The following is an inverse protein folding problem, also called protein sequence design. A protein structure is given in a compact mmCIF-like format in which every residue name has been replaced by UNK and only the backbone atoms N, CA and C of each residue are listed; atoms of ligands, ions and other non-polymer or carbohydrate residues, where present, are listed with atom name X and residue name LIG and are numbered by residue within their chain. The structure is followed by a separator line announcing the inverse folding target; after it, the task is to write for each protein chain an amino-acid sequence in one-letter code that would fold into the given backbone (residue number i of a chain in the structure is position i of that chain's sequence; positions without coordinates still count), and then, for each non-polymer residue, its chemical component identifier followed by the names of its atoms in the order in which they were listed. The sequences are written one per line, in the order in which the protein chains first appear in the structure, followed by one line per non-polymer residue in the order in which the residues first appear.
data_IF_128195256611
#
_entry.id   IF_128195256611
#
_cell.length_a   1.000
_cell.length_b   1.000
_cell.length_c   1.000
_cell.angle_alpha   90.00
_cell.angle_beta   90.00
_cell.angle_gamma   90.00
#
_symmetry.space_group_name_H-M   'P 1'
#
loop_
_entity.id
_entity.type
_entity.pdbx_description
1 polymer ?
#
# COMPACT_ATOMS: atom_id res chain seq x y z
N UNK A 1 -9.63 -8.24 -4.61
CA UNK A 1 -9.84 -6.74 -4.55
C UNK A 1 -10.02 -6.01 -5.41
N UNK A 2 -10.16 -6.40 -6.93
CA UNK A 2 -10.97 -5.47 -8.09
C UNK A 2 -12.42 -5.09 -7.27
N UNK A 3 -13.11 -5.89 -6.94
CA UNK A 3 -14.42 -5.68 -6.21
C UNK A 3 -14.69 -4.77 -5.28
N UNK A 4 -13.61 -4.64 -4.76
CA UNK A 4 -13.91 -3.63 -3.61
C UNK A 4 -13.51 -2.05 -4.28
N UNK A 5 -12.84 -1.88 -5.21
CA UNK A 5 -12.47 -1.02 -5.84
C UNK A 5 -13.35 0.52 -5.95
N UNK A 6 -14.75 -0.06 -6.22
CA UNK A 6 -16.07 1.17 -6.00
C UNK A 6 -15.95 1.47 -4.85
N UNK A 7 -15.25 1.36 -3.67
CA UNK A 7 -15.15 1.55 -1.83
C UNK A 7 -14.37 2.57 -1.71
N UNK A 8 -12.96 2.30 -2.39
CA UNK A 8 -12.11 3.14 -2.56
C UNK A 8 -11.90 4.14 -3.79
N UNK A 9 -12.36 4.44 -4.69
CA UNK A 9 -12.47 5.60 -5.57
C UNK A 9 -13.59 6.26 -5.52
N UNK A 10 -12.91 7.96 -5.70
CA UNK A 10 -14.43 8.95 -5.64
C UNK A 10 -14.37 8.93 -7.35
N UNK A 11 -15.78 8.96 -7.68
CA UNK A 11 -16.55 9.37 -8.89
C UNK A 11 -16.15 11.07 -9.17
N UNK A 12 -15.76 11.46 -8.07
CA UNK A 12 -15.72 12.69 -7.75
C UNK A 12 -13.86 13.47 -9.14
N UNK A 13 -13.61 12.48 -8.81
CA UNK A 13 -12.38 12.68 -9.46
C UNK A 13 -11.70 11.95 -10.92
N UNK A 14 -12.68 11.52 -11.27
CA UNK A 14 -12.82 10.57 -12.54
C UNK A 14 -12.10 10.89 -13.78
N UNK A 15 -12.64 12.19 -14.01
CA UNK A 15 -11.97 13.50 -15.13
C UNK A 15 -10.82 14.11 -14.53
N UNK A 16 -10.52 13.67 -13.40
CA UNK A 16 -9.48 14.81 -12.80
C UNK A 16 -8.22 14.65 -13.55
N UNK A 17 -6.97 15.93 -12.96
CA UNK A 17 -5.39 15.75 -14.10
C UNK A 17 -5.27 14.45 -13.57
N UNK A 18 -3.91 13.91 -14.14
CA UNK A 18 -2.87 13.27 -14.09
C UNK A 18 -1.81 14.15 -13.17
N UNK A 19 -1.06 13.42 -12.27
CA UNK A 19 0.62 13.61 -11.64
C UNK A 19 1.25 12.97 -12.33
N UNK A 20 2.31 13.29 -12.05
CA UNK A 20 3.90 12.79 -12.44
C UNK A 20 3.95 12.04 -11.06
N UNK A 21 4.47 10.89 -10.32
CA UNK A 21 4.37 10.57 -9.58
C UNK A 21 5.85 9.33 -10.02
N UNK A 22 6.73 9.47 -9.13
CA UNK A 22 7.77 8.72 -8.73
C UNK A 22 7.01 7.39 -7.54
N UNK A 23 6.71 6.41 -8.33
CA UNK A 23 6.51 5.39 -7.71
C UNK A 23 7.36 4.28 -6.84
N UNK A 24 8.72 4.19 -7.00
CA UNK A 24 9.64 3.67 -6.62
C UNK A 24 10.40 4.74 -5.81
N UNK A 25 9.96 6.40 -5.38
CA UNK A 25 11.04 6.76 -4.36
C UNK A 25 11.13 6.05 -2.86
N UNK A 26 12.29 6.17 -2.32
CA UNK A 26 12.27 5.72 -1.35
C UNK A 26 14.08 6.62 -0.65
N UNK A 27 14.37 6.61 0.62
CA UNK A 27 15.26 7.56 1.10
C UNK A 27 16.78 7.04 0.62
N UNK A 28 16.82 6.08 -0.04
CA UNK A 28 17.75 5.81 -0.93
C UNK A 28 18.37 5.90 -2.11
N UNK A 29 17.12 6.78 -2.96
CA UNK A 29 17.17 7.62 -4.36
C UNK A 29 17.06 9.31 -3.94
N UNK A 30 17.22 9.72 -2.92
CA UNK A 30 17.01 10.67 -2.39
C UNK A 30 18.93 11.23 -1.67
N UNK A 31 19.20 12.09 -2.42
CA UNK A 31 20.70 12.82 -2.10
C UNK A 31 20.67 14.07 -1.32
N UNK A 32 21.46 14.69 -0.33
CA UNK A 32 21.22 15.45 0.51
C UNK A 32 22.24 16.12 0.39
N UNK A 33 22.64 17.04 0.79
CA UNK A 33 24.14 17.96 1.26
C UNK A 33 24.41 17.83 2.18
N UNK A 34 25.09 18.53 2.89
CA UNK A 34 25.84 18.85 4.26
C UNK A 34 24.54 19.85 4.89
N UNK A 35 23.78 20.18 4.56
CA UNK A 35 23.30 20.97 5.29
C UNK A 35 21.45 20.56 5.15
N UNK A 36 21.09 19.57 5.06
CA UNK A 36 19.85 18.12 4.54
C UNK A 36 19.30 18.99 3.23
N UNK A 37 19.48 19.83 2.60
CA UNK A 37 19.02 20.30 1.32
C UNK A 37 18.84 19.27 -0.02
N UNK A 38 17.73 18.69 -0.20
CA UNK A 38 17.35 17.52 -1.76
C UNK A 38 18.56 18.21 -2.69
N UNK A 39 19.35 17.20 -2.81
CA UNK A 39 20.60 18.15 -4.43
C UNK A 39 19.79 17.01 -5.25
N UNK A 40 19.41 16.10 -5.56
CA UNK A 40 19.46 15.12 -6.62
C UNK A 40 18.49 14.12 -6.08
N UNK A 41 17.92 13.47 -7.35
CA UNK A 41 17.29 12.34 -7.24
C UNK A 41 17.54 11.10 -8.47
N UNK A 42 17.74 10.12 -7.75
CA UNK A 42 18.15 9.35 -8.78
C UNK A 42 17.26 8.04 -9.17
N UNK A 43 17.29 7.40 -10.12
CA UNK A 43 16.45 5.90 -10.26
C UNK A 43 15.18 6.11 -10.58
N UNK A 44 14.83 6.76 -11.59
CA UNK A 44 13.50 7.50 -12.01
C UNK A 44 12.55 6.18 -13.21
N UNK A 45 13.24 4.96 -13.12
CA UNK A 45 12.83 4.62 -14.39
C UNK A 45 11.48 4.13 -13.68
N UNK A 46 10.91 3.86 -12.60
CA UNK A 46 9.34 3.84 -12.43
C UNK A 46 8.64 5.17 -12.28
N UNK A 47 8.53 5.80 -12.49
CA UNK A 47 8.23 7.39 -12.86
C UNK A 47 7.03 7.27 -13.96
N UNK A 48 5.81 7.28 -13.15
CA UNK A 48 4.37 6.90 -13.47
C UNK A 48 3.13 8.35 -13.74
N UNK A 49 2.74 8.56 -14.60
CA UNK A 49 1.53 9.84 -14.59
C UNK A 49 0.07 9.06 -13.97
N UNK A 50 0.18 9.02 -12.01
CA UNK A 50 -1.33 8.88 -11.66
C UNK A 50 -2.37 9.70 -11.80
N UNK A 51 -3.66 9.57 -11.54
CA UNK A 51 -4.64 10.00 -10.99
C UNK A 51 -4.58 11.15 -10.19
N UNK A 52 -4.86 12.11 -10.08
CA UNK A 52 -4.89 13.11 -8.46
C UNK A 52 -4.99 12.10 -7.32
N UNK A 53 -6.17 11.13 -7.29
CA UNK A 53 -6.82 10.45 -6.29
C UNK A 53 -5.44 9.56 -5.54
N UNK A 54 -4.93 9.30 -6.00
CA UNK A 54 -3.88 8.05 -5.96
C UNK A 54 -2.37 9.16 -5.86
N UNK A 55 -2.85 10.17 -5.11
CA UNK A 55 -1.27 10.84 -4.52
C UNK A 55 -1.15 10.47 -3.27
N UNK A 56 -0.51 9.89 -2.48
CA UNK A 56 -0.17 9.43 -1.20
C UNK A 56 1.27 9.73 -0.82
N UNK A 57 1.09 10.58 0.48
CA UNK A 57 2.81 10.23 1.11
C UNK A 57 3.19 9.19 0.96
N UNK A 58 4.85 9.16 1.05
CA UNK A 58 5.20 8.04 0.78
C UNK A 58 5.12 6.88 2.40
N UNK A 59 4.86 5.42 2.31
CA UNK A 59 4.69 4.98 3.37
C UNK A 59 6.14 4.71 4.32
N UNK A 60 7.47 4.56 3.41
CA UNK A 60 8.31 4.78 4.45
C UNK A 60 9.42 6.02 5.28
N UNK A 61 8.27 7.53 5.05
CA UNK A 61 8.40 8.41 5.80
C UNK A 61 8.96 7.82 7.55
N UNK A 62 7.97 6.72 7.67
CA UNK A 62 8.58 6.12 8.98
C UNK A 62 9.25 5.33 9.59
N UNK A 63 10.01 4.82 8.27
CA UNK A 63 11.30 4.05 8.53
C UNK A 63 10.61 2.66 8.63
N UNK A 64 9.12 2.43 8.15
CA UNK A 64 8.26 1.08 8.42
C UNK A 64 8.36 0.56 6.66
N UNK A 65 8.15 -0.97 6.55
CA UNK A 65 7.66 -1.17 5.50
C UNK A 65 6.33 -1.31 5.89
N UNK A 66 5.11 -0.95 4.35
CA UNK A 66 4.28 -1.27 4.46
C UNK A 66 3.36 -1.88 4.84
N UNK A 67 3.66 -3.55 5.35
CA UNK A 67 3.18 -4.59 5.79
C UNK A 67 3.46 -4.36 7.41
N UNK A 68 4.75 -3.89 8.12
CA UNK A 68 4.65 -3.73 9.39
C UNK A 68 3.75 -2.34 10.15
N UNK A 69 3.08 -1.97 9.35
CA UNK A 69 1.80 -1.25 9.52
C UNK A 69 0.67 -1.22 10.38
N UNK A 70 1.27 -2.22 11.33
CA UNK A 70 -0.21 -2.70 12.17
C UNK A 70 -1.28 -1.62 12.38
N UNK A 71 -2.40 -1.94 12.58
CA UNK A 71 -3.10 -1.24 13.32
C UNK A 71 -3.00 -0.55 15.09
N UNK A 72 -3.11 0.60 15.32
CA UNK A 72 -3.31 1.34 16.68
C UNK A 72 -1.70 2.35 16.55
N UNK A 73 -1.23 1.89 17.39
CA UNK A 73 0.20 3.12 17.22
C UNK A 73 0.84 2.86 16.38
N UNK A 74 1.35 2.26 15.71
CA UNK A 74 1.87 2.59 14.26
C UNK A 74 0.99 3.14 12.80
N UNK A 75 -0.23 2.84 13.16
CA UNK A 75 -0.90 3.62 11.89
C UNK A 75 -1.18 5.47 12.68
N UNK A 76 -0.65 5.42 13.72
CA UNK A 76 -1.38 7.08 14.68
C UNK A 76 -0.08 7.25 14.36
N UNK A 77 1.33 6.74 14.41
CA UNK A 77 2.64 7.20 14.14
C UNK A 77 2.49 7.85 12.95
N UNK A 78 1.93 6.89 11.69
CA UNK A 78 2.06 6.92 10.22
C UNK A 78 0.93 8.16 10.07
N UNK A 79 0.09 8.17 10.80
CA UNK A 79 -0.61 9.16 10.50
C UNK A 79 -0.26 10.97 11.27
N UNK A 80 0.27 10.98 12.09
CA UNK A 80 1.28 12.15 12.61
C UNK A 80 1.89 12.30 11.07
N UNK A 81 3.28 11.80 11.07
CA UNK A 81 4.26 11.91 9.64
C UNK A 81 3.18 11.98 8.51
N UNK A 82 1.39 11.58 7.93
CA UNK A 82 0.84 11.78 7.23
C UNK A 82 0.34 13.11 7.05
N UNK A 83 0.63 13.70 8.21
CA UNK A 83 -0.12 15.49 8.65
C UNK A 83 1.15 16.18 8.31
N UNK A 84 2.15 15.85 9.16
CA UNK A 84 3.31 16.65 8.62
C UNK A 84 3.55 17.14 7.28
N UNK A 85 3.37 16.15 6.16
CA UNK A 85 3.93 15.70 5.31
C UNK A 85 3.27 16.74 4.39
N UNK A 86 1.91 16.42 4.54
CA UNK A 86 0.91 17.15 4.18
C UNK A 86 0.91 18.89 4.03
N UNK A 87 1.39 19.53 5.28
CA UNK A 87 2.00 20.82 5.78
C UNK A 87 3.08 21.23 4.90
N UNK A 88 3.64 20.29 4.97
CA UNK A 88 5.28 21.37 4.02
C UNK A 88 5.01 20.60 2.68
N UNK A 89 3.87 19.77 1.86
CA UNK A 89 4.33 19.26 0.56
C UNK A 89 3.22 20.17 -0.30
N UNK A 90 1.88 20.54 0.28
CA UNK A 90 0.88 21.29 -0.64
C UNK A 90 0.89 22.96 -0.31
N UNK A 91 1.45 23.17 -1.14
CA UNK A 91 1.15 25.01 -1.88
C UNK A 91 -0.10 24.75 -2.49
N UNK A 92 -0.36 23.54 -2.78
CA UNK A 92 -2.17 23.75 -3.21
C UNK A 92 -3.20 23.10 -2.25
N UNK A 93 -4.02 23.98 -1.33
CA UNK A 93 -4.65 23.31 -0.39
C UNK A 93 -5.71 22.11 -1.10
N UNK A 94 -5.94 22.32 -2.62
CA UNK A 94 -6.86 21.20 -2.96
C UNK A 94 -6.48 19.79 -3.21
N UNK A 95 -4.99 19.37 -2.98
CA UNK A 95 -4.37 18.99 -3.07
C UNK A 95 -4.24 17.16 -1.86
N UNK A 96 -4.10 18.60 -0.37
CA UNK A 96 -4.17 17.93 0.73
C UNK A 96 -5.41 17.84 1.21
N UNK A 97 -7.20 18.00 0.76
CA UNK A 97 -7.61 17.81 0.74
C UNK A 97 -8.03 16.47 0.29
N UNK A 98 -8.04 16.20 -1.15
CA UNK A 98 -7.77 14.82 -1.87
C UNK A 98 -6.97 13.50 -0.96
N UNK A 99 -6.00 14.31 -0.55
CA UNK A 99 -5.20 13.36 0.29
C UNK A 99 -5.74 12.81 1.50
N UNK A 100 -6.65 13.51 2.40
CA UNK A 100 -7.17 13.46 3.17
C UNK A 100 -8.30 12.88 2.90
N UNK A 101 -9.31 13.02 2.43
CA UNK A 101 -10.34 12.24 1.39
C UNK A 101 -9.64 10.55 1.29
N UNK A 102 -9.07 10.67 0.84
CA UNK A 102 -8.35 9.10 0.37
C UNK A 102 -7.65 8.72 1.36
N UNK A 103 -7.23 9.45 2.17
CA UNK A 103 -6.61 8.39 3.38
C UNK A 103 -8.29 8.02 4.63
N UNK A 104 -9.64 8.62 4.92
CA UNK A 104 -10.05 8.86 5.75
C UNK A 104 -11.68 7.05 4.69
N UNK A 105 -11.33 7.41 3.42
CA UNK A 105 -11.96 6.63 2.78
C UNK A 105 -11.34 4.91 3.17
N UNK A 106 -10.00 4.68 3.40
CA UNK A 106 -9.09 3.52 3.29
C UNK A 106 -8.03 4.02 2.13
N UNK A 107 -8.18 4.56 0.75
CA UNK A 107 -7.90 4.26 -0.47
C UNK A 107 -6.65 4.54 -0.54
N UNK A 108 -5.46 4.90 0.58
CA UNK A 108 -4.11 4.51 0.87
C UNK A 108 -4.01 3.10 1.06
N UNK A 109 -4.92 2.08 1.76
CA UNK A 109 -4.54 0.93 1.93
C UNK A 109 -4.59 0.09 0.67
N UNK A 110 -5.46 0.21 -0.05
CA UNK A 110 -6.08 -0.55 -1.19
C UNK A 110 -5.30 -0.10 -1.88
N UNK A 111 -4.56 1.33 -2.29
CA UNK A 111 -3.37 1.51 -3.57
C UNK A 111 -2.34 0.70 -2.89
N UNK A 112 -1.74 0.89 -1.95
CA UNK A 112 -0.44 0.45 -1.47
C UNK A 112 -0.46 -1.38 -1.04
N UNK A 113 -1.99 -1.75 -1.15
CA UNK A 113 -1.85 -3.46 -1.44
C UNK A 113 -1.93 -4.02 -2.94
N UNK A 114 -2.64 -2.96 -4.04
CA UNK A 114 -2.36 -3.31 -5.22
C UNK A 114 -0.95 -3.56 -5.60
N UNK A 115 0.06 -2.21 -5.35
CA UNK A 115 1.05 -1.65 -5.50
C UNK A 115 2.24 -2.69 -4.78
N UNK A 116 2.03 -3.33 -3.86
CA UNK A 116 3.00 -4.09 -2.69
C UNK A 116 2.46 -5.86 -3.10
N UNK A 117 2.98 -6.25 -3.98
CA UNK A 117 2.71 -7.84 -3.55
C UNK A 117 3.01 -8.51 -2.64
N UNK A 118 3.91 -8.03 -1.63
CA UNK A 118 4.59 -8.40 -0.48
C UNK A 118 4.08 -7.78 0.59
N UNK A 119 3.22 -6.67 0.47
CA UNK A 119 2.37 -6.52 1.37
C UNK A 119 0.89 -6.81 1.12
N UNK A 120 0.30 -7.30 -0.27
CA UNK A 120 -0.65 -7.35 -0.21
C UNK A 120 -1.82 -8.35 0.86
N UNK A 121 -1.64 -9.63 1.50
CA UNK A 121 -2.01 -10.21 1.72
C UNK A 121 -2.57 -9.49 2.91
N UNK A 122 -1.22 -9.17 3.98
CA UNK A 122 -1.14 -8.46 5.37
C UNK A 122 -1.53 -6.86 5.12
N UNK A 123 -1.72 -6.23 4.24
CA UNK A 123 -2.67 -4.98 4.28
C UNK A 123 -3.90 -5.30 3.84
N UNK A 124 -4.29 -6.26 3.52
CA UNK A 124 -5.63 -6.75 3.15
C UNK A 124 -6.47 -6.95 4.36
N UNK A 125 -5.96 -8.29 4.86
CA UNK A 125 -6.09 -8.50 6.03
C UNK A 125 -6.30 -7.39 7.40
N UNK A 126 -5.08 -6.81 7.44
CA UNK A 126 -5.20 -5.85 8.85
C UNK A 126 -6.02 -4.71 8.58
N UNK A 127 -5.92 -3.89 7.18
CA UNK A 127 -6.35 -2.60 6.71
C UNK A 127 -8.05 -3.02 6.26
N UNK A 128 -7.69 -3.22 4.89
CA UNK A 128 -8.93 -3.51 4.25
C UNK A 128 -10.24 -4.11 4.73
N UNK A 129 -10.29 -5.30 5.15
CA UNK A 129 -10.96 -6.65 5.45
C UNK A 129 -11.90 -6.12 6.88
N UNK A 130 -10.85 -5.17 7.63
CA UNK A 130 -10.99 -5.03 9.01
C UNK A 130 -12.23 -3.68 8.68
N UNK A 131 -12.73 -2.71 7.89
CA UNK A 131 -13.39 -2.03 7.23
C UNK A 131 -14.48 -2.65 7.06
N UNK A 132 -14.76 -4.12 6.49
CA UNK A 132 -16.15 -4.57 6.09
C UNK A 132 -16.71 -5.55 7.19
N UNK A 133 -15.68 -6.20 7.89
CA UNK A 133 -15.31 -6.97 8.84
C UNK A 133 -14.23 -7.46 10.04
N UNK A 134 -14.48 -6.87 10.94
CA UNK A 134 -13.25 -7.32 11.88
C UNK A 134 -13.40 -8.65 12.26
N UNK A 135 -14.32 -9.23 12.65
CA UNK A 135 -14.27 -10.81 12.90
C UNK A 135 -13.44 -11.22 11.91
N UNK A 136 -13.59 -11.12 10.81
CA UNK A 136 -12.62 -11.92 9.82
C UNK A 136 -11.39 -12.23 9.83
N UNK A 137 -10.97 -10.94 10.51
CA UNK A 137 -8.95 -10.57 10.47
C UNK A 137 -8.29 -11.93 11.48
N UNK A 138 -8.93 -11.79 12.31
CA UNK A 138 -9.20 -13.05 13.53
C UNK A 138 -9.20 -14.86 12.71
N UNK A 139 -9.83 -14.85 11.71
CA UNK A 139 -10.10 -16.10 11.20
C UNK A 139 -9.68 -16.63 9.90
N UNK A 140 -9.40 -17.64 10.10
CA UNK A 140 -8.75 -18.19 8.68
C UNK A 140 -9.34 -18.53 7.41
N UNK A 141 -10.65 -17.86 7.58
CA UNK A 141 -11.74 -17.96 6.82
C UNK A 141 -11.13 -17.50 5.24
N UNK A 142 -10.55 -16.43 5.39
CA UNK A 142 -9.98 -16.20 3.78
C UNK A 142 -8.74 -17.28 3.09
N UNK A 143 -8.15 -17.40 3.82
CA UNK A 143 -7.20 -18.43 3.57
C UNK A 143 -7.56 -20.13 3.30
N UNK A 144 -8.98 -20.93 3.69
CA UNK A 144 -9.79 -21.70 4.26
C UNK A 144 -10.35 -21.72 2.47
N UNK A 145 -10.82 -20.61 1.88
CA UNK A 145 -11.88 -20.29 1.36
C UNK A 145 -11.68 -20.34 -0.45
N UNK A 146 -9.78 -19.03 -0.09
CA UNK A 146 -9.24 -19.10 -1.50
C UNK A 146 -8.49 -19.54 -1.56
N UNK A 147 -7.80 -20.67 -0.87
CA UNK A 147 -6.52 -21.64 -0.98
C UNK A 147 -6.92 -22.20 -2.44
N UNK A 148 -8.01 -23.33 -2.48
CA UNK A 148 -8.40 -24.37 -3.42
C UNK A 148 -8.59 -23.34 -5.20
N UNK A 149 -8.24 -21.92 -4.62
CA UNK A 149 -8.49 -21.01 -6.25
C UNK A 149 -7.19 -20.58 -6.71
N UNK A 150 -6.64 -20.69 -6.01
CA UNK A 150 -5.10 -20.64 -6.55
C UNK A 150 -4.24 -20.86 -7.69
N UNK A 151 -4.72 -22.58 -7.94
CA UNK A 151 -4.79 -23.28 -9.06
C UNK A 151 -5.50 -24.74 -8.95
N UNK A 152 -5.67 -25.18 -10.59
CA UNK A 152 -6.43 -26.16 -10.45
C UNK A 152 -5.71 -27.39 -9.53
N UNK A 153 -6.38 -28.10 -8.79
CA UNK A 153 -5.39 -28.75 -7.55
C UNK A 153 -4.48 -28.62 -6.78
N UNK A 154 -4.78 -27.42 -6.58
CA UNK A 154 -3.91 -26.60 -5.38
C UNK A 154 -3.46 -27.34 -4.29
N UNK A 155 -4.26 -28.70 -4.02
CA UNK A 155 -3.86 -29.21 -2.82
C UNK A 155 -2.73 -30.32 -2.90
N UNK A 156 -3.24 -30.75 -4.12
CA UNK A 156 -2.02 -31.45 -4.70
C UNK A 156 -1.01 -30.73 -5.18
N UNK A 157 -0.43 -29.57 -5.75
CA UNK A 157 0.09 -29.09 -6.17
C UNK A 157 1.06 -28.45 -4.87
N UNK A 158 0.24 -28.08 -3.28
CA UNK A 158 1.11 -27.94 -1.79
C UNK A 158 1.70 -29.23 -1.62
N UNK A 159 1.19 -30.68 -1.82
CA UNK A 159 1.40 -31.88 -1.20
C UNK A 159 2.97 -32.26 -2.01
N UNK A 160 2.55 -31.77 -3.12
CA UNK A 160 4.03 -32.32 -3.96
C UNK A 160 5.36 -31.55 -3.64
N UNK A 161 5.10 -30.05 -3.48
CA UNK A 161 6.08 -29.55 -3.19
C UNK A 161 6.42 -29.35 -1.76
N UNK A 162 5.84 -29.94 -0.66
CA UNK A 162 6.48 -30.36 0.45
C UNK A 162 7.23 -31.45 0.60
N UNK A 163 6.80 -32.55 -0.29
CA UNK A 163 7.32 -33.71 -0.79
C UNK A 163 9.00 -33.59 -1.25
N UNK A 164 9.12 -32.35 -2.17
CA UNK A 164 10.34 -32.06 -2.99
C UNK A 164 10.82 -31.22 -1.68
N UNK A 165 10.46 -30.83 -0.81
CA UNK A 165 11.33 -29.94 -0.28
C UNK A 165 11.73 -30.81 1.03
N UNK A 166 11.51 -31.93 1.33
CA UNK A 166 11.80 -32.99 2.32
C UNK A 166 12.94 -33.66 1.65
N UNK A 167 12.84 -34.31 0.18
CA UNK A 167 14.06 -34.71 -0.25
C UNK A 167 14.77 -33.58 -0.36
N UNK A 168 14.98 -32.48 -0.59
CA UNK A 168 16.26 -31.45 -0.58
C UNK A 168 16.72 -31.02 0.27
N UNK A 169 15.88 -31.31 1.69
CA UNK A 169 17.05 -31.26 2.48
C UNK A 169 17.38 -31.99 3.42
N UNK A 170 17.16 -33.42 3.00
CA UNK A 170 18.42 -34.64 2.77
C UNK A 170 19.62 -34.66 2.10
#
# INVERSE_FOLDING_TARGET
MRALLPQFISRQYRDGSFVLTLTDLHASNIFVDNDGYITSLIDLEWACSFPIELQTPPYWLTGRPIHDIEHGENVDTFQEAMTEFKEVQTSDPSQADIMRKSWERGSFWYFQAVNSLKGLLRVLNEHIQRMFCEKHCTQRVFDRTVSPYWSVGAERFIQKKLQQEAEFKD
#
